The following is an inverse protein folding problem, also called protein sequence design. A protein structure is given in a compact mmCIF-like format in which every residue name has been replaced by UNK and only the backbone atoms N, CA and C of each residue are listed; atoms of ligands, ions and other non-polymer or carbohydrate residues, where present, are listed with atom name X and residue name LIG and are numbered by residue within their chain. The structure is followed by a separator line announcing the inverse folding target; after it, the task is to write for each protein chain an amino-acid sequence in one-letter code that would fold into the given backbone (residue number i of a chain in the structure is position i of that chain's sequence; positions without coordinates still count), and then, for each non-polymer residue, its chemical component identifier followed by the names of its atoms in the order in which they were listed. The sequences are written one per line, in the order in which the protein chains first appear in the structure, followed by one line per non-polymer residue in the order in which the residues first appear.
data_IF_852905956536
#
_entry.id   IF_852905956536
#
_cell.length_a   1.000
_cell.length_b   1.000
_cell.length_c   1.000
_cell.angle_alpha   90.00
_cell.angle_beta   90.00
_cell.angle_gamma   90.00
#
_symmetry.space_group_name_H-M   'P 1'
#
loop_
_entity.id
_entity.type
_entity.pdbx_description
1 polymer ?
#
# COMPACT_ATOMS: atom_id res chain seq x y z
N UNK A 1 -4.87 19.23 9.47
CA UNK A 1 -4.65 17.36 9.47
C UNK A 1 -5.56 16.79 8.80
N UNK A 2 -6.91 17.14 8.57
CA UNK A 2 -7.60 16.42 7.44
C UNK A 2 -7.05 16.67 5.79
N UNK A 3 -6.03 17.72 5.57
CA UNK A 3 -5.72 17.83 4.01
C UNK A 3 -4.35 17.27 4.29
N UNK A 4 -4.08 17.14 5.24
CA UNK A 4 -2.88 16.52 5.37
C UNK A 4 -2.34 14.83 5.53
N UNK A 5 -3.63 14.41 6.02
CA UNK A 5 -4.39 12.50 5.99
C UNK A 5 -4.99 12.53 4.41
N UNK A 6 -5.14 13.44 3.61
CA UNK A 6 -5.70 12.92 2.49
C UNK A 6 -4.02 13.44 1.69
N UNK A 7 -3.55 13.97 1.63
CA UNK A 7 -2.28 14.51 0.62
C UNK A 7 -1.36 12.92 1.37
N UNK A 8 -1.23 12.21 1.84
CA UNK A 8 -0.23 11.27 2.43
C UNK A 8 -0.92 9.74 1.87
N UNK A 9 -2.13 9.84 1.68
CA UNK A 9 -3.02 9.06 1.29
C UNK A 9 -2.62 8.96 -0.24
N UNK A 10 -2.90 9.79 -0.89
CA UNK A 10 -2.57 10.29 -2.37
C UNK A 10 -1.21 10.11 -2.45
N UNK A 11 0.08 10.77 -1.71
CA UNK A 11 1.22 9.92 -1.77
C UNK A 11 1.31 8.64 -1.98
N UNK A 12 0.91 7.68 -0.96
CA UNK A 12 0.87 6.62 -0.63
C UNK A 12 0.66 5.99 -1.52
N UNK A 13 -0.50 5.85 -2.15
CA UNK A 13 -0.98 5.45 -3.57
C UNK A 13 -0.38 5.86 -4.76
N UNK A 14 0.35 6.29 -5.24
CA UNK A 14 1.42 6.87 -5.89
C UNK A 14 2.71 6.37 -6.41
N UNK A 15 3.10 5.73 -4.84
CA UNK A 15 4.64 5.55 -4.52
C UNK A 15 3.89 3.67 -5.13
N UNK A 16 3.07 3.48 -4.57
CA UNK A 16 2.91 1.71 -5.14
C UNK A 16 2.63 1.61 -6.32
N UNK A 17 1.04 2.65 -7.06
CA UNK A 17 1.79 2.69 -8.61
C UNK A 17 3.28 2.49 -9.23
N UNK A 18 3.56 3.48 -8.86
CA UNK A 18 5.52 3.12 -9.27
C UNK A 18 6.07 1.80 -9.13
N UNK A 19 6.15 1.47 -7.74
CA UNK A 19 6.86 0.41 -7.65
C UNK A 19 6.52 -1.02 -8.10
N UNK A 20 5.13 -1.00 -8.05
CA UNK A 20 4.34 -2.60 -8.66
C UNK A 20 4.30 -2.68 -9.37
N UNK A 21 3.30 -1.61 -10.33
CA UNK A 21 2.70 -1.24 -11.24
C UNK A 21 3.46 -0.61 -12.95
N UNK A 22 4.82 -0.47 -12.73
CA UNK A 22 5.81 0.06 -13.45
C UNK A 22 4.88 1.50 -14.16
N UNK A 23 5.23 2.43 -13.62
CA UNK A 23 4.53 4.09 -14.20
C UNK A 23 6.01 4.82 -15.09
N UNK A 24 4.84 4.92 -16.15
CA UNK A 24 5.60 5.82 -17.29
C UNK A 24 5.10 7.13 -17.04
N UNK A 25 5.85 8.19 -16.31
CA UNK A 25 4.85 9.62 -15.36
C UNK A 25 4.48 9.98 -16.52
N UNK A 26 4.23 9.86 -17.70
CA UNK A 26 3.85 10.80 -19.14
C UNK A 26 2.68 9.96 -19.90
N UNK A 27 2.22 9.14 -19.22
CA UNK A 27 0.92 8.03 -19.23
C UNK A 27 -0.36 8.68 -18.97
N UNK A 28 -1.56 8.63 -19.65
CA UNK A 28 -2.60 8.59 -19.05
C UNK A 28 -3.39 7.96 -18.56
N UNK A 29 -2.59 6.22 -18.80
CA UNK A 29 -2.69 5.22 -18.35
C UNK A 29 -2.02 4.67 -16.51
N UNK A 30 -0.95 6.17 -16.31
CA UNK A 30 -0.50 6.09 -14.74
C UNK A 30 -1.77 7.10 -14.14
N UNK A 31 -2.81 7.55 -14.57
CA UNK A 31 -3.47 8.14 -13.91
C UNK A 31 -4.93 7.72 -13.45
N UNK A 32 -4.69 7.04 -14.33
CA UNK A 32 -5.72 6.15 -14.24
C UNK A 32 -5.59 4.75 -13.28
N UNK A 33 -4.66 4.55 -13.42
CA UNK A 33 -3.62 3.45 -12.21
C UNK A 33 -3.73 3.97 -11.12
N UNK A 34 -3.68 5.08 -10.59
CA UNK A 34 -3.29 6.49 -9.58
C UNK A 34 -4.56 6.38 -9.30
N UNK A 35 -5.56 6.42 -9.51
CA UNK A 35 -7.44 7.15 -9.58
C UNK A 35 -8.22 5.67 -9.29
N UNK A 36 -7.84 4.15 -9.79
CA UNK A 36 -8.19 2.83 -8.92
C UNK A 36 -7.48 2.30 -7.83
N UNK A 37 -6.11 3.05 -7.50
CA UNK A 37 -5.71 2.42 -6.26
C UNK A 37 -6.22 3.37 -5.10
N UNK A 38 -6.03 4.79 -5.70
CA UNK A 38 -6.75 5.59 -4.48
C UNK A 38 -8.35 5.75 -4.59
N UNK A 39 -9.19 4.86 -5.18
CA UNK A 39 -10.57 4.87 -5.04
C UNK A 39 -10.17 3.29 -3.68
N UNK A 40 -9.46 2.05 -4.20
CA UNK A 40 -9.40 1.28 -3.07
C UNK A 40 -8.93 1.42 -2.28
N UNK A 41 -7.71 2.38 -1.53
CA UNK A 41 -7.81 2.39 -0.62
C UNK A 41 -8.86 3.52 0.46
N UNK A 42 -9.21 3.96 -0.07
CA UNK A 42 -11.02 5.12 0.60
C UNK A 42 -12.14 3.75 0.73
N UNK A 43 -12.22 2.92 -0.52
CA UNK A 43 -13.08 1.63 -0.04
C UNK A 43 -12.97 1.02 1.44
N UNK A 44 -11.11 0.53 1.41
CA UNK A 44 -10.87 0.28 2.15
C UNK A 44 -11.25 0.55 3.77
N UNK A 45 -11.40 1.47 3.60
CA UNK A 45 -11.30 2.39 4.67
C UNK A 45 -13.14 2.43 5.54
N UNK A 46 -13.87 1.93 4.38
CA UNK A 46 -15.01 2.21 4.54
C UNK A 46 -15.48 0.64 5.28
N UNK A 47 -14.57 -0.24 4.39
CA UNK A 47 -15.06 -1.83 4.81
C UNK A 47 -14.62 -2.18 5.99
N UNK A 48 -13.44 -1.76 6.70
CA UNK A 48 -12.57 -1.68 7.69
C UNK A 48 -13.46 -1.43 8.69
N UNK A 49 -14.40 -2.70 10.01
CA UNK A 49 -13.94 -2.20 11.27
C UNK A 49 -12.92 -1.86 12.12
N UNK A 50 -12.78 -0.94 13.12
CA UNK A 50 -11.41 -0.28 13.40
C UNK A 50 -11.06 -1.65 14.22
N UNK A 51 -9.68 -1.63 13.74
CA UNK A 51 -8.86 -3.31 14.25
C UNK A 51 -7.94 -2.54 15.36
N UNK A 52 -8.08 -2.73 16.45
CA UNK A 52 -7.78 -2.61 18.05
C UNK A 52 -6.00 -2.32 17.58
N UNK A 53 -5.07 -1.53 18.19
CA UNK A 53 -3.95 -1.71 18.32
C UNK A 53 -2.94 -2.52 18.20
N UNK A 54 -3.29 -3.42 19.12
CA UNK A 54 -2.96 -5.25 19.55
C UNK A 54 -2.76 -6.14 18.21
N UNK A 55 -4.29 -6.13 17.49
CA UNK A 55 -3.85 -6.96 16.42
C UNK A 55 -3.34 -6.57 15.24
N UNK A 56 -3.43 -5.56 14.94
CA UNK A 56 -2.50 -4.66 13.91
C UNK A 56 -0.78 -4.92 14.21
N UNK A 57 -0.37 -4.85 15.24
CA UNK A 57 1.15 -5.10 15.80
C UNK A 57 1.49 -6.36 15.59
N UNK A 58 0.14 -7.04 15.83
CA UNK A 58 0.43 -8.96 15.81
C UNK A 58 0.94 -9.34 14.42
N UNK A 59 -0.36 -8.42 13.55
CA UNK A 59 0.16 -8.84 11.90
C UNK A 59 1.11 -8.53 11.74
N UNK A 60 1.86 -7.18 11.86
CA UNK A 60 2.84 -6.36 11.33
C UNK A 60 3.85 -7.17 11.89
N UNK A 61 4.01 -8.06 13.08
CA UNK A 61 5.45 -8.50 13.18
C UNK A 61 4.87 -10.33 13.43
N UNK A 62 4.08 -11.05 13.06
CA UNK A 62 4.29 -12.17 12.97
C UNK A 62 4.00 -12.61 11.45
N UNK A 63 3.47 -11.61 10.87
CA UNK A 63 2.86 -11.89 8.94
C UNK A 63 3.82 -11.15 8.61
N UNK A 64 3.20 -10.47 8.65
CA UNK A 64 4.58 -9.29 7.41
C UNK A 64 5.72 -9.53 7.30
N UNK A 65 6.55 -9.75 8.65
CA UNK A 65 8.33 -9.26 9.10
C UNK A 65 8.69 -10.70 8.53
N UNK A 66 8.50 -12.16 9.15
CA UNK A 66 8.65 -13.29 8.35
C UNK A 66 8.34 -13.46 7.00
N UNK A 67 7.83 -13.23 6.27
CA UNK A 67 7.24 -12.93 4.70
C UNK A 67 7.90 -12.85 4.00
N UNK A 68 8.38 -11.16 4.63
CA UNK A 68 9.02 -10.03 3.76
C UNK A 68 10.38 -10.96 3.81
N UNK A 69 11.12 -11.11 4.72
CA UNK A 69 12.29 -11.97 5.26
C UNK A 69 12.64 -13.36 4.13
N UNK A 70 11.52 -14.04 4.30
CA UNK A 70 11.44 -15.27 3.30
C UNK A 70 11.56 -14.94 1.53
N UNK A 71 10.61 -13.92 1.29
CA UNK A 71 10.63 -13.63 0.38
C UNK A 71 12.40 -12.92 -0.86
N UNK A 72 12.68 -11.67 0.71
CA UNK A 72 14.40 -12.10 0.12
C UNK A 72 15.52 -12.96 0.21
N UNK A 73 15.11 -14.01 1.00
CA UNK A 73 15.94 -15.27 1.24
C UNK A 73 15.63 -16.01 -0.60
N UNK A 74 14.44 -16.29 -0.73
CA UNK A 74 14.17 -16.83 -1.87
C UNK A 74 14.37 -16.03 -3.27
N UNK A 75 14.68 -14.85 -3.14
CA UNK A 75 14.97 -14.08 -4.17
C UNK A 75 16.65 -14.10 -4.70
N UNK A 76 17.36 -14.04 -3.14
CA UNK A 76 18.71 -14.63 -3.01
C UNK A 76 19.04 -15.71 -3.92
N UNK A 77 18.23 -16.14 -4.16
CA UNK A 77 19.11 -17.91 -4.58
C UNK A 77 19.32 -19.23 -3.56
N UNK A 78 18.62 -18.76 -2.59
CA UNK A 78 18.30 -19.37 -1.61
C UNK A 78 17.69 -20.12 -0.93
#
# INVERSE_FOLDING_TARGET
MFMAEYASILFMSALFVIIFLGGSPCSILFYFKLSLIAFAFVWVRGTLPRLRYDKLMYLAWKGFLPVSLNYLFFFMGV
#
